data_IF_881627858024
#
_entry.id   IF_881627858024
#
_cell.length_a   1.000
_cell.length_b   1.000
_cell.length_c   1.000
_cell.angle_alpha   90.00
_cell.angle_beta   90.00
_cell.angle_gamma   90.00
#
_symmetry.space_group_name_H-M   'P 1'
#
loop_
_entity.id
_entity.type
_entity.pdbx_description
1 polymer ?
#
# COMPACT_ATOMS: atom_id res chain seq x y z
N UNK A 1 -4.43 -21.79 -10.95
CA UNK A 1 -5.07 -20.97 -9.75
C UNK A 1 -3.85 -19.99 -9.38
N UNK A 2 -3.87 -19.14 -9.61
CA UNK A 2 -3.27 -17.80 -8.77
C UNK A 2 -2.90 -17.97 -7.31
N UNK A 3 -1.81 -18.48 -6.64
CA UNK A 3 -1.83 -18.57 -4.81
C UNK A 3 -1.73 -17.03 -4.96
N UNK A 4 -2.64 -16.47 -3.94
CA UNK A 4 -2.41 -15.29 -2.92
C UNK A 4 -1.72 -15.56 -1.76
N UNK A 5 -0.97 -14.71 -1.47
CA UNK A 5 -0.11 -14.65 -0.58
C UNK A 5 -0.23 -13.05 0.01
N UNK A 6 -0.76 -13.17 1.82
CA UNK A 6 -0.79 -12.05 2.71
C UNK A 6 0.21 -11.32 3.15
N UNK A 7 0.06 -9.95 3.05
CA UNK A 7 1.47 -8.89 3.22
C UNK A 7 0.83 -7.92 4.81
N UNK A 8 1.46 -8.30 5.87
CA UNK A 8 1.51 -7.78 7.67
C UNK A 8 2.59 -6.98 7.39
N UNK A 9 2.44 -5.78 7.44
CA UNK A 9 3.72 -4.91 7.58
C UNK A 9 3.22 -3.59 8.77
N UNK A 10 4.27 -3.93 9.97
CA UNK A 10 4.10 -2.92 11.05
C UNK A 10 4.64 -1.61 10.71
N UNK A 11 3.85 -0.32 10.36
CA UNK A 11 5.19 0.92 10.33
C UNK A 11 5.20 1.95 11.29
N UNK A 12 5.70 2.64 11.40
CA UNK A 12 5.96 3.67 12.21
C UNK A 12 4.20 4.82 12.10
N UNK A 13 4.01 5.57 13.21
CA UNK A 13 2.55 5.93 13.05
C UNK A 13 2.76 7.31 11.98
N UNK A 14 3.90 8.19 12.09
CA UNK A 14 4.06 9.01 11.13
C UNK A 14 4.07 8.39 9.71
N UNK A 15 4.25 7.76 9.26
CA UNK A 15 4.70 6.85 7.64
C UNK A 15 3.19 6.74 7.65
N UNK A 16 2.48 5.98 8.62
CA UNK A 16 1.45 5.50 8.44
C UNK A 16 0.35 6.93 8.53
N UNK A 17 0.45 7.92 8.73
CA UNK A 17 -0.47 8.74 8.84
C UNK A 17 -0.14 9.55 7.67
N UNK A 18 0.98 9.69 6.95
CA UNK A 18 1.14 10.16 5.83
C UNK A 18 0.19 9.36 4.76
N UNK A 19 0.71 8.06 4.85
CA UNK A 19 -0.20 7.52 4.13
C UNK A 19 -1.79 7.11 3.59
N UNK A 20 -2.07 7.50 5.26
CA UNK A 20 -3.71 7.54 5.16
C UNK A 20 -4.27 9.07 4.78
N UNK A 21 -3.59 9.92 4.51
CA UNK A 21 -3.52 11.49 4.27
C UNK A 21 -3.97 11.11 2.81
N UNK A 22 -2.71 10.10 2.27
CA UNK A 22 -2.61 10.01 0.54
C UNK A 22 -4.05 9.86 -0.18
N UNK A 23 -4.17 8.28 1.11
CA UNK A 23 -5.36 7.79 0.45
C UNK A 23 -6.13 8.31 0.73
N UNK A 24 -6.64 9.11 1.53
CA UNK A 24 -8.12 9.85 1.61
C UNK A 24 -8.09 10.80 0.61
N UNK A 25 -6.78 11.78 -0.24
CA UNK A 25 -7.05 12.52 -0.99
C UNK A 25 -7.40 11.81 -2.75
N UNK A 26 -6.42 10.94 -2.48
CA UNK A 26 -7.02 10.21 -4.19
C UNK A 26 -7.98 9.27 -3.78
N UNK A 27 -8.53 9.03 -2.88
CA UNK A 27 -9.79 8.08 -2.71
C UNK A 27 -9.30 6.37 -3.27
N UNK A 28 -8.18 6.23 -2.96
CA UNK A 28 -7.43 4.94 -3.13
C UNK A 28 -7.27 4.03 -1.55
N UNK A 29 -7.37 2.68 -1.81
CA UNK A 29 -7.02 2.04 -0.39
C UNK A 29 -5.98 1.90 -0.43
N UNK A 30 -5.48 1.45 1.11
CA UNK A 30 -3.64 1.09 1.38
C UNK A 30 -2.89 0.01 0.05
N UNK A 31 -4.07 -0.72 -0.07
CA UNK A 31 -3.98 -1.99 -0.57
C UNK A 31 -3.40 -1.57 -2.18
N UNK A 32 -4.69 -1.02 -2.75
CA UNK A 32 -4.23 -0.44 -4.06
C UNK A 32 -3.22 0.48 -4.48
N UNK A 33 -2.68 1.57 -3.60
CA UNK A 33 -1.34 2.01 -3.34
C UNK A 33 0.30 1.21 -3.37
N UNK A 34 -0.24 -0.03 -2.36
CA UNK A 34 1.30 -0.21 -2.15
C UNK A 34 0.76 -1.50 -3.51
N UNK A 35 -0.10 -2.16 -4.15
CA UNK A 35 0.08 -3.00 -5.29
C UNK A 35 0.42 -2.28 -6.13
N UNK A 36 0.18 -0.46 -6.76
CA UNK A 36 0.57 -0.13 -7.72
C UNK A 36 2.09 0.14 -7.06
N UNK A 37 2.92 0.29 -5.94
CA UNK A 37 4.03 0.52 -5.87
C UNK A 37 4.39 -0.73 -6.38
N UNK A 38 4.35 -1.89 -5.68
CA UNK A 38 4.93 -3.25 -5.62
C UNK A 38 4.91 -3.10 -7.43
N UNK A 39 3.98 -3.28 -8.39
CA UNK A 39 3.59 -3.35 -10.13
C UNK A 39 4.61 -2.26 -10.55
N UNK A 40 5.38 -1.26 -9.92
CA UNK A 40 5.75 -0.53 -10.31
C UNK A 40 7.40 -0.72 -10.20
N UNK A 41 7.89 -1.11 -9.22
CA UNK A 41 9.09 -1.71 -9.25
C UNK A 41 10.01 -2.43 -10.52
N UNK A 42 11.17 -2.24 -10.48
CA UNK A 42 12.04 -2.80 -11.80
C UNK A 42 12.17 -4.27 -11.56
N UNK A 43 12.34 -4.78 -12.61
CA UNK A 43 12.91 -6.77 -12.36
C UNK A 43 14.25 -6.18 -11.64
#
# INVERSE_FOLDING_TARGET
MTSKETIQIRLPKTEKDRLDSYCRKTERSITDVLREFIRSLPE
#
